data_IF_675598682471
#
_entry.id   IF_675598682471
#
_cell.length_a   1.000
_cell.length_b   1.000
_cell.length_c   1.000
_cell.angle_alpha   90.00
_cell.angle_beta   90.00
_cell.angle_gamma   90.00
#
_symmetry.space_group_name_H-M   'P 1'
#
loop_
_entity.id
_entity.type
_entity.pdbx_description
1 polymer ?
#
# COMPACT_ATOMS: atom_id res chain seq x y z
N UNK A 1 35.91 14.70 4.73
CA UNK A 1 36.11 13.87 5.81
C UNK A 1 36.12 12.33 5.25
N UNK A 2 37.39 11.72 5.97
CA UNK A 2 37.87 10.34 5.02
C UNK A 2 36.83 9.72 5.99
N UNK A 3 36.15 9.00 4.66
CA UNK A 3 35.16 7.85 5.11
C UNK A 3 35.77 6.26 4.85
N UNK A 4 36.64 6.16 5.27
CA UNK A 4 36.81 5.01 5.60
C UNK A 4 35.68 3.90 6.47
N UNK A 5 34.52 3.46 5.33
CA UNK A 5 33.47 2.90 6.11
C UNK A 5 33.65 1.12 6.01
N UNK A 6 34.00 0.20 7.20
CA UNK A 6 34.13 -0.63 6.92
C UNK A 6 32.83 -1.25 7.15
N UNK A 7 32.76 -2.39 5.95
CA UNK A 7 31.52 -3.19 6.26
C UNK A 7 30.86 -3.17 7.57
N UNK A 8 29.38 -2.78 7.62
CA UNK A 8 28.16 -3.04 8.66
C UNK A 8 28.07 -4.33 9.08
N UNK A 9 29.01 -5.22 9.20
CA UNK A 9 28.99 -6.39 10.48
C UNK A 9 28.17 -6.84 11.30
N UNK A 10 27.59 -5.55 11.67
CA UNK A 10 27.45 -6.04 13.23
C UNK A 10 25.30 -6.69 13.27
N UNK A 11 25.86 -8.00 13.79
CA UNK A 11 24.42 -8.55 13.80
C UNK A 11 24.16 -8.43 15.06
N UNK A 12 23.37 -6.92 15.56
CA UNK A 12 22.68 -7.00 17.09
C UNK A 12 22.10 -7.89 17.19
N UNK A 13 22.62 -8.40 18.57
CA UNK A 13 21.62 -9.50 19.52
C UNK A 13 20.79 -8.28 20.12
N UNK A 14 19.78 -9.36 20.97
CA UNK A 14 18.86 -8.92 21.75
C UNK A 14 18.91 -9.55 23.22
N UNK A 15 19.87 -9.98 23.54
CA UNK A 15 19.36 -10.91 25.00
C UNK A 15 18.60 -10.73 25.94
N UNK A 16 18.11 -11.80 26.97
CA UNK A 16 16.95 -11.63 27.87
C UNK A 16 17.91 -10.90 28.75
N UNK A 17 17.40 -9.77 29.43
CA UNK A 17 18.16 -9.22 30.89
C UNK A 17 17.94 -10.47 31.39
N UNK A 18 16.83 -11.06 32.19
CA UNK A 18 16.60 -12.05 32.99
C UNK A 18 17.26 -13.86 32.76
N UNK A 19 17.08 -14.07 31.12
CA UNK A 19 18.11 -15.46 30.87
C UNK A 19 18.96 -15.50 30.01
N UNK A 20 18.97 -14.55 28.98
CA UNK A 20 20.11 -14.59 28.02
C UNK A 20 20.14 -15.03 26.98
N UNK A 21 18.25 -15.39 26.90
CA UNK A 21 17.79 -16.02 25.46
C UNK A 21 17.06 -15.29 24.54
N UNK A 22 17.59 -14.95 23.22
CA UNK A 22 17.16 -14.22 22.33
C UNK A 22 15.30 -13.69 22.31
N UNK A 23 15.19 -12.44 21.98
CA UNK A 23 14.24 -12.13 22.51
C UNK A 23 13.39 -11.57 21.18
N UNK A 24 12.49 -11.30 20.71
CA UNK A 24 11.39 -11.20 19.89
C UNK A 24 10.54 -9.96 19.98
N UNK A 25 10.27 -9.12 18.92
CA UNK A 25 9.63 -8.02 19.29
C UNK A 25 8.19 -8.53 19.36
N UNK A 26 7.33 -7.72 20.57
CA UNK A 26 6.09 -8.10 20.79
C UNK A 26 5.02 -7.05 19.98
N UNK A 27 4.32 -7.54 19.44
CA UNK A 27 3.28 -6.61 18.57
C UNK A 27 2.13 -6.19 19.74
N UNK A 28 2.35 -4.99 19.61
CA UNK A 28 1.31 -4.22 20.27
C UNK A 28 1.72 -3.50 21.77
N UNK A 29 2.94 -4.04 21.87
CA UNK A 29 3.58 -3.39 22.88
C UNK A 29 5.28 -2.65 22.76
N UNK A 30 6.04 -1.40 23.18
CA UNK A 30 7.16 -0.81 22.53
C UNK A 30 7.86 -1.87 23.41
N UNK A 31 8.21 -3.15 23.09
CA UNK A 31 9.10 -4.29 24.03
C UNK A 31 9.20 -5.71 23.74
N UNK A 32 10.69 -5.88 23.43
CA UNK A 32 10.88 -7.54 23.33
C UNK A 32 10.46 -8.17 24.22
N UNK A 33 9.82 -9.58 24.09
CA UNK A 33 9.23 -10.36 25.05
C UNK A 33 10.35 -11.85 24.65
N UNK A 34 10.73 -12.19 25.97
CA UNK A 34 11.54 -13.93 25.58
C UNK A 34 10.28 -14.93 25.77
N UNK A 35 10.74 -15.66 24.09
CA UNK A 35 10.09 -16.20 24.48
C UNK A 35 10.06 -17.94 25.70
N UNK A 36 11.00 -17.59 25.86
CA UNK A 36 11.75 -18.69 26.87
C UNK A 36 11.35 -18.79 28.44
N UNK A 37 11.83 -17.65 28.83
CA UNK A 37 11.39 -17.59 29.99
C UNK A 37 10.07 -16.17 30.53
N UNK A 38 9.48 -15.93 29.72
CA UNK A 38 8.56 -14.55 29.48
C UNK A 38 8.59 -13.16 29.88
N UNK A 39 9.99 -12.86 29.88
CA UNK A 39 10.44 -11.69 30.10
C UNK A 39 9.95 -10.41 29.56
N UNK A 40 9.49 -9.22 30.18
CA UNK A 40 9.74 -8.35 28.83
C UNK A 40 10.46 -6.87 28.90
N UNK A 41 11.42 -7.04 27.88
CA UNK A 41 12.41 -5.99 27.80
C UNK A 41 11.98 -4.67 27.30
N UNK A 42 11.81 -3.94 27.74
CA UNK A 42 11.18 -2.40 26.67
C UNK A 42 12.30 -2.08 26.09
N UNK A 43 12.01 -1.35 25.17
CA UNK A 43 12.94 -0.81 23.93
C UNK A 43 12.53 0.60 24.29
N UNK A 44 13.86 1.00 24.91
CA UNK A 44 14.04 2.63 25.29
C UNK A 44 13.29 3.51 24.07
N UNK A 45 12.90 4.63 24.07
CA UNK A 45 12.22 5.77 23.56
C UNK A 45 13.44 6.42 23.07
N UNK A 46 13.23 6.28 21.37
CA UNK A 46 14.61 7.06 20.82
C UNK A 46 13.93 8.90 21.17
N UNK A 47 15.02 9.70 20.79
CA UNK A 47 15.00 10.62 21.38
C UNK A 47 14.84 11.63 19.76
N UNK A 48 15.31 10.80 19.13
CA UNK A 48 15.35 11.37 17.61
C UNK A 48 14.12 11.91 16.88
N UNK A 49 14.24 12.81 15.98
CA UNK A 49 13.36 13.24 15.10
C UNK A 49 13.38 12.45 13.83
N UNK A 50 11.68 12.58 13.45
CA UNK A 50 11.64 12.12 12.20
C UNK A 50 12.14 13.13 11.28
N UNK A 51 12.78 13.43 10.65
CA UNK A 51 12.95 14.19 9.68
C UNK A 51 12.78 13.92 8.10
N UNK A 52 12.59 15.10 7.40
CA UNK A 52 11.72 14.52 6.00
C UNK A 52 13.22 15.19 5.20
N UNK A 53 13.25 14.57 4.25
CA UNK A 53 14.73 14.56 3.49
C UNK A 53 14.99 15.58 2.14
N UNK A 54 15.55 16.50 1.43
CA UNK A 54 15.41 17.24 0.33
C UNK A 54 15.87 16.17 -0.57
N UNK A 55 14.55 16.03 -1.36
CA UNK A 55 14.89 14.87 -2.83
C UNK A 55 15.81 15.11 -3.62
N UNK A 56 16.41 16.33 -4.11
CA UNK A 56 17.51 16.50 -5.15
C UNK A 56 18.76 16.46 -4.91
N UNK A 57 18.70 16.69 -3.61
CA UNK A 57 20.30 16.26 -2.80
C UNK A 57 20.22 14.82 -2.67
N UNK A 58 18.98 14.24 -1.72
CA UNK A 58 20.09 12.67 -2.17
C UNK A 58 19.53 12.11 -3.22
N UNK A 59 18.39 12.71 -4.16
CA UNK A 59 18.84 11.57 -6.09
C UNK A 59 20.40 11.87 -6.60
N UNK A 60 21.23 12.62 -6.19
CA UNK A 60 22.39 12.84 -6.74
C UNK A 60 23.01 11.57 -6.03
N UNK A 61 23.11 11.62 -4.63
CA UNK A 61 24.20 10.80 -3.71
C UNK A 61 23.62 9.08 -4.43
N UNK A 62 22.17 9.29 -4.41
CA UNK A 62 21.84 7.87 -5.11
C UNK A 62 22.53 7.19 -6.26
N UNK A 63 22.37 8.43 -7.11
CA UNK A 63 22.74 8.05 -8.14
C UNK A 63 24.52 7.44 -8.46
N UNK A 64 25.44 8.24 -7.44
CA UNK A 64 26.42 7.79 -7.12
C UNK A 64 27.02 6.63 -6.41
N UNK A 65 25.79 5.82 -5.88
CA UNK A 65 26.34 4.41 -5.25
C UNK A 65 25.53 3.58 -6.01
N UNK A 66 25.54 3.23 -7.13
CA UNK A 66 25.00 2.05 -7.87
C UNK A 66 26.04 0.45 -7.68
N UNK A 67 26.01 0.15 -6.91
CA UNK A 67 26.03 -1.69 -6.48
C UNK A 67 25.00 -2.49 -6.46
N UNK A 68 25.18 -3.15 -7.36
CA UNK A 68 24.10 -4.22 -7.90
C UNK A 68 24.21 -4.69 -6.63
N UNK A 69 22.43 -5.39 -6.57
CA UNK A 69 22.49 -6.11 -4.74
C UNK A 69 22.47 -7.52 -5.34
N UNK A 70 22.96 -8.26 -4.74
CA UNK A 70 23.39 -9.79 -4.94
C UNK A 70 23.48 -10.13 -4.00
N UNK A 71 23.21 -11.74 -4.02
CA UNK A 71 23.38 -12.62 -3.07
C UNK A 71 24.32 -12.39 -1.52
N UNK A 72 24.11 -12.49 -0.33
CA UNK A 72 24.61 -12.38 0.44
C UNK A 72 25.05 -13.46 1.54
N UNK A 73 26.38 -13.61 1.79
CA UNK A 73 26.48 -14.71 2.44
C UNK A 73 26.55 -14.31 4.19
N UNK A 74 25.54 -14.80 4.83
CA UNK A 74 25.07 -14.10 6.04
C UNK A 74 25.57 -14.93 7.10
N UNK A 75 26.78 -14.63 7.80
CA UNK A 75 26.86 -15.75 9.11
C UNK A 75 26.34 -14.73 10.66
N UNK A 76 25.09 -16.45 10.87
CA UNK A 76 24.57 -16.05 12.28
C UNK A 76 25.34 -15.93 13.57
N UNK A 77 25.17 -14.66 14.38
CA UNK A 77 25.73 -14.72 15.13
C UNK A 77 25.62 -15.53 16.38
N UNK A 78 24.33 -15.75 16.51
CA UNK A 78 23.62 -16.96 17.72
C UNK A 78 23.69 -18.07 17.33
N UNK A 79 23.90 -18.65 16.57
CA UNK A 79 24.33 -20.25 16.34
C UNK A 79 25.73 -20.15 15.45
N UNK A 80 25.92 -19.23 14.95
CA UNK A 80 27.07 -19.99 14.18
C UNK A 80 27.21 -20.12 12.77
N UNK A 81 25.73 -20.37 12.46
CA UNK A 81 25.63 -21.24 11.24
C UNK A 81 26.00 -19.87 10.13
N UNK A 82 26.18 -20.57 8.89
CA UNK A 82 26.18 -19.42 7.70
C UNK A 82 25.11 -19.91 6.58
N UNK A 83 24.51 -19.32 5.97
CA UNK A 83 23.45 -19.12 4.56
C UNK A 83 23.48 -18.09 3.98
N UNK A 84 22.79 -18.21 2.66
CA UNK A 84 22.78 -17.06 1.79
C UNK A 84 21.54 -16.49 1.92
N UNK A 85 21.64 -15.56 1.85
CA UNK A 85 19.89 -14.54 1.90
C UNK A 85 19.88 -14.06 0.77
N UNK A 86 18.68 -14.08 -0.16
CA UNK A 86 18.45 -13.54 -1.73
C UNK A 86 18.62 -12.17 -1.63
N UNK A 87 18.49 -11.98 -2.66
CA UNK A 87 18.77 -10.03 -3.11
C UNK A 87 17.59 -9.70 -2.56
N UNK A 88 17.79 -8.39 -1.84
CA UNK A 88 16.81 -7.42 -1.55
C UNK A 88 15.88 -7.47 -0.16
N UNK A 89 17.11 -8.57 0.89
CA UNK A 89 16.68 -8.54 2.07
C UNK A 89 17.32 -7.72 2.75
N UNK A 90 16.96 -7.17 3.52
CA UNK A 90 17.63 -6.44 5.02
C UNK A 90 17.91 -7.23 5.73
N UNK A 91 16.83 -7.64 6.61
CA UNK A 91 17.02 -8.23 7.96
C UNK A 91 16.18 -9.73 7.60
N UNK A 92 16.62 -10.92 8.38
CA UNK A 92 15.64 -12.17 8.20
C UNK A 92 15.62 -13.06 9.60
N UNK A 93 14.62 -13.92 9.67
CA UNK A 93 15.29 -15.31 10.56
C UNK A 93 16.55 -15.93 9.85
N UNK A 94 17.09 -16.31 11.21
CA UNK A 94 18.05 -17.39 10.71
C UNK A 94 17.16 -19.00 10.67
N UNK A 95 17.67 -19.54 9.52
CA UNK A 95 16.80 -20.75 9.11
C UNK A 95 16.74 -22.15 10.14
N UNK A 96 18.55 -21.56 10.65
CA UNK A 96 18.93 -22.66 11.77
C UNK A 96 18.15 -22.67 13.33
N UNK A 97 18.18 -21.64 14.18
CA UNK A 97 17.92 -20.73 14.96
C UNK A 97 16.71 -20.21 15.16
N UNK A 98 16.07 -19.47 14.11
CA UNK A 98 15.08 -18.59 14.24
C UNK A 98 15.74 -17.13 14.74
N UNK A 99 16.85 -16.76 14.89
CA UNK A 99 17.51 -15.61 15.22
C UNK A 99 17.39 -14.15 14.19
N UNK A 100 16.96 -13.25 14.35
CA UNK A 100 17.32 -11.81 13.76
C UNK A 100 18.45 -11.46 13.32
N UNK A 101 18.45 -11.78 11.86
CA UNK A 101 20.05 -11.56 11.13
C UNK A 101 20.02 -10.16 10.38
N UNK A 102 20.97 -9.64 10.37
CA UNK A 102 20.62 -8.41 9.55
C UNK A 102 21.88 -8.70 8.38
N UNK A 103 21.06 -8.41 7.06
CA UNK A 103 22.15 -8.90 5.57
C UNK A 103 23.07 -7.93 5.58
N UNK A 104 24.10 -8.20 5.35
CA UNK A 104 25.13 -7.38 5.28
C UNK A 104 25.52 -6.28 4.19
N UNK A 105 25.68 -5.66 4.25
CA UNK A 105 25.13 -4.87 2.57
C UNK A 105 26.56 -3.30 2.86
N UNK A 106 27.01 -3.45 1.38
CA UNK A 106 28.04 -2.75 0.94
C UNK A 106 27.83 -1.09 1.54
N UNK A 107 29.00 -0.56 2.20
CA UNK A 107 28.49 0.74 2.64
C UNK A 107 28.41 2.01 1.16
N UNK A 108 26.91 2.62 1.70
CA UNK A 108 26.69 3.71 0.49
C UNK A 108 25.77 3.13 -0.60
N UNK A 109 25.30 1.19 -0.65
CA UNK A 109 24.48 0.73 -1.95
C UNK A 109 22.93 1.29 -1.24
N UNK A 110 22.60 1.46 -0.68
CA UNK A 110 21.12 1.90 -0.42
C UNK A 110 20.78 3.08 1.30
N UNK A 111 19.68 4.15 0.69
CA UNK A 111 19.26 4.81 1.88
C UNK A 111 18.75 3.71 2.89
N UNK A 112 19.14 4.00 3.93
CA UNK A 112 18.60 3.50 5.14
C UNK A 112 17.11 4.25 5.44
N UNK A 113 16.47 3.03 6.74
CA UNK A 113 14.77 3.86 6.85
C UNK A 113 15.11 3.99 7.87
N UNK A 114 14.76 5.52 7.90
CA UNK A 114 14.79 6.30 9.36
C UNK A 114 13.52 6.69 9.98
N UNK A 115 12.81 6.01 10.06
CA UNK A 115 11.75 5.49 10.47
C UNK A 115 10.43 4.66 10.26
N UNK A 116 9.90 3.95 11.17
CA UNK A 116 9.01 2.77 11.01
C UNK A 116 7.45 2.73 11.82
N UNK A 117 6.50 2.20 11.56
CA UNK A 117 5.44 2.03 12.62
C UNK A 117 5.92 0.44 12.89
N UNK A 118 5.79 0.63 14.23
CA UNK A 118 5.71 -0.85 14.94
C UNK A 118 4.84 -1.82 14.65
N UNK A 119 4.82 -2.83 14.40
CA UNK A 119 3.69 -3.89 14.43
C UNK A 119 2.92 -3.77 15.91
N UNK A 120 1.74 -3.55 15.65
CA UNK A 120 0.49 -3.54 16.84
C UNK A 120 -0.82 -5.02 16.91
N UNK A 121 -0.89 -5.89 16.01
CA UNK A 121 -1.47 -6.41 15.98
C UNK A 121 -0.62 -7.77 15.73
N UNK A 122 -0.81 -8.66 16.50
CA UNK A 122 -0.18 -10.08 16.22
C UNK A 122 -0.66 -10.92 15.43
N UNK A 123 0.00 -12.11 14.86
CA UNK A 123 -0.05 -12.98 14.14
C UNK A 123 -1.66 -13.80 13.86
N UNK A 124 -2.50 -13.49 15.39
CA UNK A 124 -3.46 -14.26 15.51
C UNK A 124 -4.78 -13.12 15.56
N UNK A 125 -4.86 -11.69 15.84
CA UNK A 125 -5.10 -10.91 15.29
C UNK A 125 -5.36 -10.77 14.01
N UNK A 126 -4.49 -10.46 13.32
CA UNK A 126 -3.90 -10.62 11.18
C UNK A 126 -4.78 -11.89 11.06
N UNK A 127 -4.61 -13.02 11.29
CA UNK A 127 -5.81 -14.04 11.18
C UNK A 127 -7.21 -14.04 11.52
N UNK A 128 -7.05 -13.47 12.40
CA UNK A 128 -9.35 -13.61 12.93
C UNK A 128 -9.37 -12.12 11.69
N UNK A 129 -8.68 -10.87 11.50
CA UNK A 129 -9.33 -10.14 10.71
C UNK A 129 -9.30 -10.67 9.24
N UNK A 130 -8.10 -11.21 8.88
CA UNK A 130 -8.36 -12.11 7.41
C UNK A 130 -9.79 -12.92 7.11
N UNK A 131 -10.07 -14.02 8.23
CA UNK A 131 -11.17 -14.83 8.77
C UNK A 131 -12.51 -13.75 8.32
N UNK A 132 -12.72 -12.76 9.15
CA UNK A 132 -13.65 -11.71 8.90
C UNK A 132 -14.10 -10.75 7.59
N UNK A 133 -12.85 -10.80 6.86
CA UNK A 133 -12.60 -10.35 5.50
C UNK A 133 -12.95 -11.27 4.30
N UNK A 134 -12.61 -12.49 4.75
CA UNK A 134 -13.10 -13.99 3.84
C UNK A 134 -14.37 -13.93 4.14
N UNK A 135 -15.31 -13.73 5.30
CA UNK A 135 -16.37 -13.93 5.13
C UNK A 135 -17.55 -13.27 4.70
N UNK A 136 -17.05 -12.08 4.34
CA UNK A 136 -17.75 -11.36 3.46
C UNK A 136 -17.37 -11.01 2.36
N UNK A 137 -16.62 -12.20 1.78
CA UNK A 137 -16.64 -12.49 -0.35
C UNK A 137 -17.63 -13.49 -0.13
N UNK A 138 -18.76 -12.74 -0.54
CA UNK A 138 -20.31 -13.39 -1.03
C UNK A 138 -20.01 -14.23 -2.56
N UNK A 139 -19.33 -13.92 -3.12
CA UNK A 139 -19.11 -14.30 -4.26
C UNK A 139 -18.21 -15.97 -4.24
N UNK A 140 -17.52 -16.07 -2.99
CA UNK A 140 -16.63 -16.50 -2.79
C UNK A 140 -17.20 -18.65 -2.58
N UNK A 141 -16.77 -19.12 -2.85
CA UNK A 141 -17.09 -21.07 -2.49
C UNK A 141 -16.91 -21.05 -0.60
N UNK A 142 -18.11 -21.80 -0.41
CA UNK A 142 -18.37 -21.79 0.82
C UNK A 142 -17.11 -22.63 1.79
N UNK A 143 -16.62 -23.46 0.63
CA UNK A 143 -15.55 -24.48 1.47
C UNK A 143 -14.37 -23.61 1.57
N UNK A 144 -14.20 -22.36 1.03
CA UNK A 144 -13.09 -21.39 0.80
C UNK A 144 -12.45 -21.42 2.64
N UNK A 145 -13.61 -21.00 2.98
CA UNK A 145 -13.66 -20.35 5.01
C UNK A 145 -12.59 -21.46 5.98
N UNK A 146 -13.24 -22.76 5.88
CA UNK A 146 -12.51 -23.86 6.09
C UNK A 146 -10.67 -24.10 5.72
N UNK A 147 -11.11 -24.14 4.69
CA UNK A 147 -9.68 -24.23 4.01
C UNK A 147 -8.65 -23.21 3.74
N UNK A 148 -8.63 -21.95 3.88
CA UNK A 148 -8.26 -20.71 4.40
C UNK A 148 -7.63 -21.17 5.40
N UNK A 149 -8.55 -21.18 6.95
CA UNK A 149 -7.59 -21.11 7.86
C UNK A 149 -7.10 -22.18 8.63
N UNK A 150 -7.47 -23.47 7.99
CA UNK A 150 -6.45 -24.48 8.31
C UNK A 150 -4.88 -24.55 7.64
N UNK A 151 -4.78 -23.73 6.36
CA UNK A 151 -3.27 -24.05 5.68
C UNK A 151 -2.69 -22.77 5.26
N UNK A 152 -3.38 -21.37 5.13
CA UNK A 152 -2.61 -20.15 5.38
C UNK A 152 -1.36 -19.99 6.28
N UNK A 153 -0.55 -20.18 5.65
CA UNK A 153 0.99 -19.56 6.39
C UNK A 153 0.64 -17.98 6.41
N UNK A 154 1.04 -16.97 7.59
CA UNK A 154 1.15 -15.94 7.61
C UNK A 154 2.57 -15.77 8.03
N UNK A 155 3.39 -14.96 7.40
CA UNK A 155 4.37 -14.47 7.64
C UNK A 155 4.40 -13.01 7.74
N UNK A 156 5.14 -12.02 9.14
CA UNK A 156 5.31 -10.35 9.29
C UNK A 156 6.38 -10.47 8.86
N UNK A 157 6.31 -8.80 7.93
CA UNK A 157 7.28 -8.58 7.29
C UNK A 157 7.01 -6.42 7.38
N UNK A 158 8.45 -6.19 7.28
CA UNK A 158 8.62 -5.23 7.40
C UNK A 158 8.77 -4.39 5.29
N UNK A 159 7.74 -3.67 5.09
CA UNK A 159 8.10 -3.42 3.14
C UNK A 159 8.40 -1.72 3.60
N UNK A 160 9.74 -1.68 2.82
CA UNK A 160 10.14 -0.04 2.65
C UNK A 160 8.70 0.70 1.86
N UNK A 161 8.87 1.87 1.87
CA UNK A 161 8.01 2.69 1.72
C UNK A 161 8.69 3.92 1.39
N UNK A 162 8.21 4.61 0.20
CA UNK A 162 8.89 6.35 0.25
C UNK A 162 7.42 7.12 0.94
N UNK A 163 7.40 7.85 1.12
CA UNK A 163 6.41 9.07 1.19
C UNK A 163 7.01 10.24 0.89
N UNK A 164 6.20 11.26 0.31
CA UNK A 164 7.05 12.37 -0.20
C UNK A 164 5.97 13.19 -0.03
N UNK A 165 6.72 14.26 0.10
CA UNK A 165 5.66 16.10 0.02
C UNK A 165 5.98 16.94 -0.64
N UNK A 166 5.18 17.81 -1.49
CA UNK A 166 5.35 18.53 -2.13
C UNK A 166 4.32 19.27 -2.52
N UNK A 167 4.55 20.50 -3.35
CA UNK A 167 3.52 21.52 -3.30
C UNK A 167 3.72 21.36 -5.15
N UNK A 168 2.92 21.47 -5.97
CA UNK A 168 2.73 21.42 -7.30
C UNK A 168 1.64 22.83 -7.76
N UNK A 169 1.91 23.42 -8.67
CA UNK A 169 1.40 24.18 -9.49
C UNK A 169 1.31 24.05 -11.12
N UNK A 170 0.08 24.02 -11.26
CA UNK A 170 -0.82 23.31 -12.41
C UNK A 170 -1.33 24.37 -13.18
N UNK A 171 -0.87 24.85 -14.57
CA UNK A 171 -1.04 25.62 -15.53
C UNK A 171 -2.44 24.53 -16.25
N UNK A 172 -3.36 24.97 -16.78
CA UNK A 172 -4.34 23.91 -17.28
C UNK A 172 -5.43 24.73 -18.55
N UNK A 173 -5.66 24.24 -19.35
CA UNK A 173 -6.90 24.73 -20.62
C UNK A 173 -7.93 23.91 -20.82
N UNK A 174 -8.88 24.10 -20.85
CA UNK A 174 -10.40 23.79 -21.28
C UNK A 174 -11.64 24.42 -21.48
N UNK A 175 -12.45 23.74 -21.04
CA UNK A 175 -14.30 24.04 -21.50
C UNK A 175 -14.85 23.97 -20.14
N UNK A 176 -15.74 24.90 -20.03
CA UNK A 176 -17.16 24.77 -18.98
C UNK A 176 -18.19 24.47 -19.65
N UNK A 177 -18.67 23.61 -19.06
CA UNK A 177 -20.29 23.44 -19.85
C UNK A 177 -21.42 23.60 -18.66
N UNK A 178 -22.15 24.79 -19.01
CA UNK A 178 -23.44 25.20 -18.80
C UNK A 178 -24.63 24.19 -19.13
N UNK A 179 -25.85 23.55 -18.35
CA UNK A 179 -26.14 23.17 -18.56
C UNK A 179 -27.40 24.53 -19.21
N UNK A 180 -28.40 23.83 -20.40
CA UNK A 180 -29.59 25.31 -20.86
C UNK A 180 -30.74 24.02 -21.02
N UNK A 181 -31.79 24.37 -20.40
CA UNK A 181 -33.36 23.73 -20.68
C UNK A 181 -33.50 24.16 -21.87
N UNK A 182 -34.42 23.37 -22.81
CA UNK A 182 -34.70 24.16 -23.60
C UNK A 182 -36.20 22.89 -23.98
N UNK A 183 -37.64 23.61 -23.90
CA UNK A 183 -38.68 22.59 -24.27
C UNK A 183 -38.43 22.84 -25.71
N UNK A 184 -39.00 21.26 -26.45
CA UNK A 184 -38.74 21.15 -27.01
C UNK A 184 -40.59 20.42 -27.84
N UNK A 185 -41.27 21.26 -29.39
CA UNK A 185 -42.72 20.30 -29.05
C UNK A 185 -42.09 19.25 -29.75
N UNK A 186 -43.09 17.79 -29.63
CA UNK A 186 -43.43 16.92 -30.77
C UNK A 186 -44.75 16.37 -31.12
N UNK A 187 -45.02 15.57 -32.08
CA UNK A 187 -46.10 15.19 -32.44
C UNK A 187 -46.02 13.75 -31.78
N UNK A 188 -46.94 13.13 -31.02
CA UNK A 188 -46.81 11.57 -30.73
C UNK A 188 -47.31 10.84 -31.59
N UNK A 189 -47.68 9.60 -31.46
CA UNK A 189 -47.44 8.43 -32.21
C UNK A 189 -49.54 8.70 -32.44
N UNK A 190 -50.11 9.21 -31.63
CA UNK A 190 -51.45 9.79 -31.81
C UNK A 190 -52.02 10.91 -32.52
N UNK A 191 -51.37 11.73 -32.56
CA UNK A 191 -50.81 13.05 -33.53
C UNK A 191 -51.14 14.36 -32.58
N UNK A 192 -51.15 14.08 -31.25
CA UNK A 192 -51.29 15.06 -30.06
C UNK A 192 -49.70 15.69 -30.03
N UNK A 193 -50.18 17.23 -29.78
CA UNK A 193 -48.52 17.85 -29.51
C UNK A 193 -48.39 17.74 -27.95
N UNK A 194 -47.18 17.32 -27.97
CA UNK A 194 -46.79 17.40 -26.79
C UNK A 194 -45.33 18.23 -26.50
N UNK A 195 -44.67 18.30 -25.40
CA UNK A 195 -43.39 18.88 -25.51
C UNK A 195 -42.52 18.57 -23.81
N UNK A 196 -41.37 18.17 -24.26
CA UNK A 196 -40.62 18.07 -23.12
C UNK A 196 -39.34 18.95 -23.24
N UNK A 197 -38.90 18.69 -21.69
CA UNK A 197 -37.37 19.30 -21.80
C UNK A 197 -36.67 18.52 -22.33
N UNK A 198 -35.28 19.37 -22.83
CA UNK A 198 -34.12 18.64 -23.68
C UNK A 198 -33.05 19.74 -22.56
N UNK A 199 -32.03 19.06 -22.61
CA UNK A 199 -31.02 19.53 -21.97
C UNK A 199 -29.87 19.84 -23.12
N UNK A 200 -29.22 20.98 -23.00
CA UNK A 200 -28.26 21.28 -23.99
C UNK A 200 -27.20 21.66 -23.46
N UNK A 201 -26.16 21.54 -23.51
CA UNK A 201 -24.47 21.82 -22.65
C UNK A 201 -23.69 23.00 -23.85
N UNK A 202 -24.22 24.00 -23.26
CA UNK A 202 -23.15 25.19 -23.79
C UNK A 202 -21.77 25.56 -23.20
N UNK A 203 -21.33 25.36 -24.37
CA UNK A 203 -19.36 25.52 -23.69
C UNK A 203 -18.93 26.45 -24.01
N UNK A 204 -18.15 27.04 -23.12
CA UNK A 204 -16.92 28.11 -22.84
C UNK A 204 -15.56 27.58 -22.74
N UNK A 205 -14.90 28.16 -22.85
CA UNK A 205 -12.94 28.12 -22.81
C UNK A 205 -13.10 28.74 -21.58
N UNK A 206 -12.12 27.94 -20.80
CA UNK A 206 -12.07 28.58 -19.34
C UNK A 206 -10.34 27.97 -19.37
N UNK A 207 -9.19 28.68 -18.83
CA UNK A 207 -8.03 28.58 -18.13
C UNK A 207 -7.85 28.88 -17.02
N UNK A 208 -7.01 28.15 -16.25
CA UNK A 208 -6.77 28.96 -15.12
C UNK A 208 -5.11 28.65 -14.56
N UNK A 209 -4.82 28.29 -13.52
CA UNK A 209 -3.71 27.85 -12.47
C UNK A 209 -4.26 27.22 -11.62
N UNK A 210 -3.96 26.06 -10.95
CA UNK A 210 -4.20 25.71 -9.57
C UNK A 210 -2.98 25.35 -8.53
N UNK A 211 -2.92 25.14 -7.88
CA UNK A 211 -2.00 24.43 -6.54
C UNK A 211 -2.23 23.82 -5.46
N UNK A 212 -1.59 22.72 -5.77
CA UNK A 212 -2.37 21.77 -4.38
C UNK A 212 -0.75 21.60 -3.44
N UNK A 213 -1.21 20.90 -2.80
CA UNK A 213 0.31 20.32 -1.24
C UNK A 213 -0.18 19.11 -1.07
N UNK A 214 0.88 18.31 -1.43
CA UNK A 214 0.91 16.94 -1.03
C UNK A 214 1.82 16.64 0.48
N UNK A 215 0.82 16.20 0.79
CA UNK A 215 1.97 15.59 2.63
C UNK A 215 1.66 13.71 2.42
N UNK A 216 2.59 13.63 2.97
CA UNK A 216 2.60 11.73 2.53
C UNK A 216 2.08 10.99 1.90
N UNK A 217 2.59 11.77 0.51
CA UNK A 217 2.41 10.58 -0.73
C UNK A 217 3.03 9.29 -0.24
N UNK A 218 2.49 8.14 -0.59
CA UNK A 218 2.66 6.87 -0.07
C UNK A 218 3.26 6.47 -1.31
N UNK A 219 4.02 5.23 -1.15
CA UNK A 219 5.00 4.66 -2.40
C UNK A 219 5.35 3.61 -1.93
N UNK A 220 4.68 2.17 -2.44
CA UNK A 220 5.26 0.87 -2.06
C UNK A 220 6.90 0.41 -2.89
N UNK A 221 7.86 0.74 -2.19
CA UNK A 221 9.26 0.66 -2.58
C UNK A 221 9.70 -0.70 -2.73
N UNK A 222 8.77 -1.99 -2.57
CA UNK A 222 9.10 -3.40 -2.40
C UNK A 222 8.55 -3.93 -3.91
N UNK A 223 8.46 -4.69 -4.40
CA UNK A 223 7.85 -5.40 -5.54
C UNK A 223 7.58 -7.22 -5.06
N UNK A 224 7.42 -7.34 -3.56
CA UNK A 224 7.75 -8.58 -3.19
C UNK A 224 5.82 -9.03 -3.09
N UNK A 225 5.47 -7.85 -2.63
CA UNK A 225 3.94 -7.55 -2.54
C UNK A 225 3.54 -7.21 -3.78
N UNK A 226 1.95 -7.61 -4.22
CA UNK A 226 1.35 -7.41 -5.73
C UNK A 226 1.09 -6.18 -5.80
N UNK A 227 1.56 -5.13 -6.07
CA UNK A 227 1.55 -3.90 -6.56
C UNK A 227 0.21 -3.45 -6.20
N UNK A 228 -1.01 -3.52 -6.53
CA UNK A 228 -2.63 -3.70 -6.33
C UNK A 228 -2.64 -4.04 -4.90
N UNK A 229 -2.34 -4.66 -4.48
CA UNK A 229 -2.78 -5.21 -3.30
C UNK A 229 -2.00 -3.84 -1.89
N UNK A 230 -0.85 -3.83 -2.29
CA UNK A 230 0.26 -3.00 -1.57
C UNK A 230 -0.28 -1.21 -1.67
N UNK A 231 -0.72 -0.96 -2.92
CA UNK A 231 -0.97 0.51 -3.15
C UNK A 231 -2.39 0.46 -2.47
N UNK A 232 -3.50 -0.29 -2.83
CA UNK A 232 -4.56 -0.27 -1.51
C UNK A 232 -4.20 -0.11 -0.50
N UNK A 233 -3.21 -0.55 0.22
CA UNK A 233 -3.64 0.01 1.39
C UNK A 233 -3.03 1.14 1.61
N UNK A 234 -4.48 2.07 2.62
CA UNK A 234 -4.54 3.38 2.56
C UNK A 234 -4.39 3.64 4.41
N UNK A 235 -4.70 2.91 4.48
CA UNK A 235 -4.82 3.10 6.37
C UNK A 235 -4.29 2.66 7.28
N UNK A 236 -3.03 3.62 6.68
CA UNK A 236 -1.67 3.82 8.00
C UNK A 236 -2.31 5.08 8.75
N UNK A 237 -1.52 4.94 9.99
CA UNK A 237 -1.78 5.31 11.24
C UNK A 237 -0.22 6.71 11.31
N UNK A 238 -0.20 7.11 10.35
CA UNK A 238 1.71 7.44 10.02
C UNK A 238 1.83 8.59 10.82
N UNK A 239 1.03 9.07 11.54
CA UNK A 239 1.36 9.83 12.89
C UNK A 239 2.49 9.18 14.22
N UNK A 240 2.11 8.20 13.80
CA UNK A 240 2.65 7.04 15.14
C UNK A 240 3.96 6.49 14.95
N UNK A 241 4.73 6.78 13.87
CA UNK A 241 6.23 6.59 13.41
C UNK A 241 6.81 6.77 14.68
N UNK A 242 7.57 5.75 14.64
CA UNK A 242 8.93 5.97 15.52
C UNK A 242 10.33 6.15 14.92
N UNK A 243 11.49 6.43 15.57
CA UNK A 243 12.74 6.63 14.90
C UNK A 243 13.20 5.09 14.79
N UNK A 244 13.67 4.64 13.38
CA UNK A 244 14.37 3.30 13.34
C UNK A 244 14.98 2.99 14.32
N UNK A 245 14.59 1.68 14.83
CA UNK A 245 15.62 0.93 15.79
C UNK A 245 15.24 -1.03 15.05
N UNK A 246 16.74 -1.30 15.37
CA UNK A 246 16.57 -2.63 14.94
C UNK A 246 15.99 -3.72 15.89
N UNK A 247 15.33 -3.13 17.11
CA UNK A 247 14.60 -4.35 17.95
C UNK A 247 13.52 -4.14 17.74
N UNK A 248 12.73 -3.03 16.87
CA UNK A 248 11.80 -3.57 16.34
C UNK A 248 11.38 -4.47 15.09
N UNK A 249 12.65 -4.51 14.59
CA UNK A 249 12.67 -5.87 13.74
C UNK A 249 12.83 -7.40 13.82
N UNK A 250 13.00 -7.81 14.65
CA UNK A 250 13.41 -8.51 15.95
C UNK A 250 12.41 -9.56 15.75
N UNK A 251 12.42 -10.69 14.91
CA UNK A 251 11.25 -11.32 15.20
C UNK A 251 10.70 -11.21 13.41
N UNK A 252 11.25 -10.60 12.78
CA UNK A 252 10.59 -9.98 11.70
C UNK A 252 11.34 -10.01 10.00
N UNK A 253 10.52 -9.89 9.26
CA UNK A 253 11.20 -10.36 8.19
C UNK A 253 11.51 -8.72 7.60
N UNK A 254 12.93 -8.23 6.90
CA UNK A 254 12.76 -6.88 6.14
C UNK A 254 13.44 -6.99 4.79
N UNK A 255 12.53 -5.96 3.98
CA UNK A 255 13.14 -6.09 2.92
C UNK A 255 13.91 -4.65 2.42
N UNK A 256 14.62 -4.59 1.63
CA UNK A 256 15.46 -3.75 0.86
C UNK A 256 13.83 -3.05 -0.12
N UNK A 257 14.41 -1.51 -0.20
CA UNK A 257 13.52 -0.62 -1.60
C UNK A 257 14.38 -2.00 -2.89
N UNK A 258 13.17 -1.72 -3.64
CA UNK A 258 13.80 -2.37 -5.30
C UNK A 258 13.66 -0.96 -6.21
N UNK A 259 12.25 -0.23 -5.77
CA UNK A 259 12.05 0.71 -6.30
C UNK A 259 12.88 2.25 -5.93
N UNK A 260 13.79 2.38 -6.47
CA UNK A 260 14.60 4.12 -6.15
C UNK A 260 13.98 4.86 -5.87
N UNK A 261 14.64 5.81 -5.51
CA UNK A 261 13.56 7.46 -5.09
C UNK A 261 13.44 7.73 -6.13
N UNK A 262 13.81 8.37 -7.40
CA UNK A 262 13.31 8.18 -8.87
C UNK A 262 11.91 8.17 -9.22
N UNK A 263 12.13 6.80 -9.62
CA UNK A 263 11.23 6.17 -9.71
C UNK A 263 9.79 6.27 -8.95
N UNK A 264 9.75 6.07 -7.87
CA UNK A 264 8.83 6.28 -6.54
C UNK A 264 8.43 7.51 -6.59
N UNK A 265 9.04 8.31 -6.96
CA UNK A 265 8.73 10.01 -7.36
C UNK A 265 7.66 10.06 -8.07
N UNK A 266 8.27 9.30 -9.64
CA UNK A 266 7.39 9.25 -10.50
C UNK A 266 6.43 8.56 -10.58
N UNK A 267 5.83 7.28 -9.63
CA UNK A 267 4.46 6.89 -8.90
C UNK A 267 4.29 7.61 -8.26
N UNK A 268 4.85 8.77 -7.52
CA UNK A 268 3.97 9.64 -6.40
C UNK A 268 3.18 10.51 -7.07
N UNK A 269 3.90 10.95 -8.44
CA UNK A 269 2.86 12.15 -9.18
C UNK A 269 1.74 11.31 -9.90
N UNK A 270 2.21 10.02 -10.44
CA UNK A 270 0.40 9.47 -10.66
C UNK A 270 -0.58 9.00 -9.55
N UNK A 271 -0.17 9.16 -8.36
CA UNK A 271 -1.05 9.03 -7.23
C UNK A 271 -1.49 10.49 -7.01
N UNK A 272 -0.43 11.75 -7.35
CA UNK A 272 -0.91 12.94 -6.94
C UNK A 272 -2.38 13.28 -7.95
N UNK A 273 -2.06 13.26 -9.34
CA UNK A 273 -2.94 13.48 -10.51
C UNK A 273 -4.39 13.25 -10.46
N UNK A 274 -5.32 12.08 -9.66
CA UNK A 274 -6.59 12.87 -9.43
C UNK A 274 -6.70 13.30 -8.80
N UNK A 275 -6.36 14.06 -8.15
CA UNK A 275 -6.52 15.72 -6.96
C UNK A 275 -6.42 16.52 -7.69
N UNK A 276 -4.96 16.32 -8.22
CA UNK A 276 -5.12 17.64 -9.04
C UNK A 276 -6.08 18.15 -10.61
N UNK A 277 -6.51 16.81 -11.00
CA UNK A 277 -7.49 17.03 -12.04
C UNK A 277 -8.68 17.42 -11.24
N UNK A 278 -9.19 17.35 -10.35
CA UNK A 278 -10.19 18.01 -9.46
C UNK A 278 -10.12 18.95 -8.87
N UNK A 279 -9.20 19.10 -8.85
CA UNK A 279 -8.73 21.12 -8.61
C UNK A 279 -9.33 21.76 -9.78
N UNK A 280 -8.63 20.83 -10.92
CA UNK A 280 -8.96 21.63 -12.13
C UNK A 280 -10.23 21.55 -12.46
N UNK A 281 -10.94 20.73 -12.27
CA UNK A 281 -12.36 20.70 -12.38
C UNK A 281 -13.24 21.75 -11.36
N UNK A 282 -12.86 21.65 -9.97
CA UNK A 282 -13.38 22.67 -9.19
C UNK A 282 -13.52 23.77 -10.02
N UNK A 283 -11.68 24.92 -10.06
CA UNK A 283 -11.71 25.99 -10.65
C UNK A 283 -12.11 26.16 -12.53
N UNK A 284 -12.37 25.34 -12.55
CA UNK A 284 -13.36 25.30 -14.23
C UNK A 284 -14.64 25.55 -13.71
N UNK A 285 -15.55 25.13 -12.68
CA UNK A 285 -16.81 24.86 -12.30
C UNK A 285 -17.97 24.92 -13.79
N UNK A 286 -18.95 25.06 -13.24
CA UNK A 286 -20.00 24.90 -14.25
C UNK A 286 -20.73 23.49 -14.05
N UNK A 287 -21.49 22.91 -14.83
CA UNK A 287 -22.38 21.56 -14.82
C UNK A 287 -21.45 20.33 -15.42
N UNK A 288 -20.93 20.48 -16.52
CA UNK A 288 -19.87 19.67 -16.80
C UNK A 288 -18.24 20.36 -17.32
N UNK A 289 -17.40 19.37 -17.05
CA UNK A 289 -15.81 20.26 -17.18
C UNK A 289 -15.29 19.05 -18.50
N UNK A 290 -14.23 19.89 -19.47
CA UNK A 290 -13.09 19.16 -20.17
C UNK A 290 -12.05 19.73 -20.11
N UNK A 291 -10.85 18.89 -19.82
CA UNK A 291 -9.49 19.44 -19.32
C UNK A 291 -9.03 18.66 -21.56
N UNK A 292 -8.51 19.79 -21.53
CA UNK A 292 -7.72 19.62 -22.53
C UNK A 292 -6.26 19.43 -22.75
N UNK A 293 -5.54 20.22 -21.43
CA UNK A 293 -4.46 20.24 -21.48
C UNK A 293 -4.10 20.76 -20.17
N UNK A 294 -2.84 20.34 -19.35
CA UNK A 294 -2.45 20.85 -18.19
C UNK A 294 -0.95 19.92 -18.06
N UNK A 295 -0.51 21.32 -17.04
CA UNK A 295 1.09 20.76 -16.70
C UNK A 295 1.24 21.04 -15.52
N UNK A 296 1.59 20.37 -14.46
CA UNK A 296 2.32 20.26 -13.18
C UNK A 296 3.60 20.53 -13.15
N UNK A 297 4.21 21.58 -12.48
CA UNK A 297 4.91 21.80 -11.97
C UNK A 297 5.60 21.21 -10.51
N UNK A 298 6.30 20.91 -9.74
CA UNK A 298 6.32 20.21 -8.52
C UNK A 298 7.91 20.64 -7.75
N UNK A 299 7.30 21.42 -6.64
CA UNK A 299 8.41 22.25 -5.76
C UNK A 299 8.31 21.68 -4.29
N UNK A 300 9.53 22.12 -4.02
CA UNK A 300 9.85 21.98 -2.40
C UNK A 300 9.31 20.15 -2.18
N UNK A 301 10.34 19.55 -3.03
CA UNK A 301 9.97 18.05 -2.94
C UNK A 301 10.96 17.46 -1.77
N UNK A 302 10.77 17.18 -0.92
CA UNK A 302 11.16 16.33 0.56
C UNK A 302 10.69 14.72 0.27
N UNK A 303 11.16 13.80 1.09
CA UNK A 303 10.84 12.30 1.29
C UNK A 303 11.21 11.92 2.78
N UNK A 304 10.58 10.44 3.26
CA UNK A 304 11.26 9.67 3.78
C UNK A 304 11.56 8.10 3.45
N UNK A 305 12.26 8.01 3.96
CA UNK A 305 11.82 5.83 3.90
C UNK A 305 11.63 5.73 4.97
N UNK A 306 10.81 4.56 5.04
CA UNK A 306 9.86 4.24 6.11
C UNK A 306 9.60 2.94 5.90
N UNK A 307 9.51 2.08 7.22
CA UNK A 307 8.98 0.90 6.69
C UNK A 307 8.03 0.63 7.71
N UNK A 308 6.65 -0.73 6.88
CA UNK A 308 5.48 -0.20 7.45
C UNK A 308 4.95 -2.01 7.63
N UNK A 309 4.42 -2.41 8.61
CA UNK A 309 4.29 -3.66 9.51
C UNK A 309 3.07 -4.12 8.42
N UNK A 310 3.13 -5.13 7.51
CA UNK A 310 2.64 -6.03 7.12
C UNK A 310 2.32 -7.99 7.33
N UNK A 311 1.58 -8.16 7.76
CA UNK A 311 1.07 -10.16 7.41
C UNK A 311 1.06 -10.57 6.32
N UNK A 312 1.78 -11.09 5.33
CA UNK A 312 1.77 -11.38 4.06
C UNK A 312 1.31 -13.07 4.21
N UNK A 313 0.41 -13.25 3.79
CA UNK A 313 -0.36 -14.73 3.92
C UNK A 313 -0.59 -14.98 2.19
N UNK A 314 -0.48 -16.32 2.04
CA UNK A 314 -0.73 -17.09 0.74
C UNK A 314 -1.78 -18.48 0.96
N UNK A 315 -2.60 -18.66 0.13
CA UNK A 315 -2.91 -20.22 0.25
C UNK A 315 -4.00 -20.60 -1.16
N UNK A 316 -3.77 -21.96 -1.11
CA UNK A 316 -3.91 -22.48 -2.37
C UNK A 316 -5.16 -22.95 -2.55
N UNK A 317 -6.10 -22.62 -3.51
CA UNK A 317 -7.55 -23.41 -3.66
C UNK A 317 -7.60 -24.04 -5.02
N UNK A 318 -7.70 -24.83 -5.20
CA UNK A 318 -7.98 -25.83 -6.51
C UNK A 318 -7.11 -25.52 -7.84
N UNK A 319 -5.93 -25.71 -6.90
CA UNK A 319 -5.25 -25.65 -8.10
C UNK A 319 -3.88 -24.17 -8.41
N UNK A 320 -4.97 -23.02 -7.46
CA UNK A 320 -4.41 -21.48 -7.69
C UNK A 320 -4.23 -21.29 -6.08
N UNK A 321 -3.00 -20.26 -6.48
CA UNK A 321 -2.51 -19.73 -5.10
C UNK A 321 -3.39 -18.20 -5.37
N UNK A 322 -3.82 -17.97 -4.01
CA UNK A 322 -3.94 -17.05 -3.81
C UNK A 322 -3.29 -16.03 -2.83
N UNK A 323 -3.18 -14.57 -2.96
CA UNK A 323 -2.18 -14.07 -2.29
C UNK A 323 -3.58 -12.97 -0.84
N UNK A 324 -2.80 -12.20 0.01
CA UNK A 324 -2.93 -11.35 0.70
C UNK A 324 -2.40 -10.48 1.92
N UNK A 325 -2.94 -9.33 1.77
CA UNK A 325 -1.89 -8.75 2.89
C UNK A 325 -3.25 -8.37 4.31
N UNK A 326 -2.72 -8.05 5.88
CA UNK A 326 -3.16 -7.53 6.57
C UNK A 326 -2.04 -6.50 6.89
N UNK A 327 -2.79 -5.54 7.11
CA UNK A 327 -2.38 -4.35 8.06
C UNK A 327 -2.16 -4.49 9.10
N UNK A 328 -0.84 -4.46 9.64
CA UNK A 328 -0.46 -4.77 10.65
C UNK A 328 -0.97 -3.51 11.87
N UNK A 329 -1.23 -2.86 11.89
CA UNK A 329 -1.56 -1.58 11.99
C UNK A 329 -3.22 -1.78 12.48
N UNK A 330 -4.04 -1.44 11.65
CA UNK A 330 -5.29 -1.46 11.44
C UNK A 330 -6.04 -2.57 11.62
N UNK A 331 -5.50 -3.87 10.79
CA UNK A 331 -6.33 -4.67 10.66
C UNK A 331 -6.70 -5.13 9.18
N UNK A 332 -6.57 -4.24 8.43
CA UNK A 332 -7.25 -3.87 6.77
C UNK A 332 -6.75 -4.94 6.09
N UNK A 333 -7.81 -5.64 5.32
CA UNK A 333 -7.06 -7.29 4.54
C UNK A 333 -7.61 -6.12 3.34
N UNK A 334 -6.68 -6.66 2.00
CA UNK A 334 -6.16 -7.48 0.58
C UNK A 334 -5.87 -8.07 -0.03
N UNK A 335 -6.31 -8.47 -0.83
CA UNK A 335 -6.21 -9.92 -1.11
C UNK A 335 -7.13 -10.36 -2.31
N UNK A 336 -6.82 -11.85 -3.11
CA UNK A 336 -7.49 -12.01 -3.68
C UNK A 336 -8.26 -13.13 -3.38
N UNK A 337 -9.75 -13.49 -4.14
CA UNK A 337 -10.29 -14.16 -3.34
C UNK A 337 -11.09 -15.36 -4.52
N UNK A 338 -10.97 -16.65 -5.32
CA UNK A 338 -11.38 -17.29 -5.74
C UNK A 338 -13.14 -16.69 -5.72
N UNK A 339 -13.52 -16.70 -6.81
CA UNK A 339 -15.35 -16.54 -7.43
C UNK A 339 -16.41 -18.14 -7.60
N UNK A 340 -17.08 -18.14 -6.93
CA UNK A 340 -18.06 -19.45 -7.20
C UNK A 340 -18.64 -19.17 -8.51
N UNK A 341 -18.49 -19.80 -9.45
CA UNK A 341 -19.00 -19.90 -10.79
C UNK A 341 -20.63 -19.94 -10.75
N UNK A 342 -21.06 -21.08 -9.82
CA UNK A 342 -22.38 -21.02 -9.43
C UNK A 342 -22.96 -19.89 -9.17
N UNK A 343 -22.40 -19.48 -8.35
CA UNK A 343 -23.20 -18.14 -7.71
C UNK A 343 -22.95 -16.90 -8.72
N UNK A 344 -22.03 -16.55 -10.01
CA UNK A 344 -21.94 -16.13 -10.84
C UNK A 344 -24.04 -16.51 -11.69
N UNK A 345 -23.61 -17.56 -12.08
CA UNK A 345 -24.30 -18.27 -12.92
C UNK A 345 -25.71 -17.73 -12.16
N UNK A 346 -25.85 -18.11 -10.88
CA UNK A 346 -27.19 -17.46 -10.27
C UNK A 346 -27.78 -16.41 -10.81
N UNK A 347 -26.74 -15.25 -10.06
CA UNK A 347 -26.85 -14.21 -10.46
C UNK A 347 -27.15 -13.46 -11.69
N UNK A 348 -26.64 -14.04 -13.08
CA UNK A 348 -26.94 -13.76 -14.12
C UNK A 348 -28.22 -14.24 -14.97
N UNK A 349 -28.54 -15.55 -14.46
CA UNK A 349 -30.06 -16.19 -14.31
C UNK A 349 -31.34 -14.91 -13.61
N UNK A 350 -31.12 -14.61 -12.12
CA UNK A 350 -32.11 -13.96 -11.53
C UNK A 350 -32.15 -12.62 -12.46
N UNK A 351 -30.67 -11.96 -12.99
CA UNK A 351 -30.69 -10.64 -13.79
C UNK A 351 -31.87 -10.71 -14.63
N UNK A 352 -31.20 -12.14 -15.88
CA UNK A 352 -32.28 -12.59 -17.00
C UNK A 352 -33.86 -12.43 -16.34
N UNK A 353 -33.86 -13.32 -15.27
CA UNK A 353 -35.60 -13.59 -14.99
C UNK A 353 -36.15 -11.54 -14.52
N UNK A 354 -35.39 -10.94 -14.03
CA UNK A 354 -35.54 -9.75 -13.75
C UNK A 354 -36.25 -8.94 -15.24
N UNK A 355 -35.20 -8.96 -16.08
CA UNK A 355 -35.84 -8.20 -17.14
C UNK A 355 -36.63 -9.06 -17.99
N UNK A 356 -36.58 -10.05 -17.91
CA UNK A 356 -37.82 -10.50 -18.70
C UNK A 356 -39.28 -10.52 -17.91
N UNK A 357 -39.52 -10.50 -16.51
CA UNK A 357 -40.35 -9.95 -15.89
C UNK A 357 -40.64 -8.82 -15.90
N UNK A 358 -39.44 -7.62 -16.03
CA UNK A 358 -40.24 -6.37 -16.44
C UNK A 358 -40.65 -6.52 -17.86
N UNK A 359 -40.41 -7.00 -18.90
CA UNK A 359 -41.04 -7.10 -20.36
C UNK A 359 -42.47 -7.96 -20.20
N UNK A 360 -42.75 -8.61 -19.67
CA UNK A 360 -43.74 -9.42 -19.17
C UNK A 360 -44.99 -8.52 -18.62
N UNK A 361 -44.34 -7.91 -17.48
CA UNK A 361 -45.40 -6.62 -16.75
C UNK A 361 -45.87 -5.28 -17.63
N UNK A 362 -44.62 -5.36 -18.45
CA UNK A 362 -45.35 -3.91 -19.55
C UNK A 362 -46.04 -4.43 -20.45
N UNK A 363 -45.62 -5.55 -20.79
CA UNK A 363 -46.58 -5.97 -21.79
C UNK A 363 -48.12 -6.36 -21.47
N UNK A 364 -48.54 -6.93 -20.02
CA UNK A 364 -49.80 -6.61 -19.51
C UNK A 364 -50.30 -5.36 -19.17
N UNK A 365 -49.75 -4.30 -19.25
CA UNK A 365 -50.12 -2.98 -18.83
C UNK A 365 -50.49 -2.38 -20.04
N UNK A 366 -49.94 -2.85 -21.13
CA UNK A 366 -49.97 -2.11 -22.66
C UNK A 366 -51.62 -2.52 -23.65
N UNK A 367 -52.44 -3.04 -22.78
CA UNK A 367 -53.92 -3.46 -23.22
C UNK A 367 -55.06 -2.81 -21.88
#
# INVERSE_FOLDING_TARGET
MDFNAQPITDNKRFPCAQCGAQLTFKPGLDALKCDYCGFVNHIPKSVEDIEELDFNKYLVLAASESVPDTEANVKCNSCGATFTAPPGVQSDNCPFCGSNVVVPVPAGTHLKPRSLLPFKLDKKAAMDAFSGWLAKQWLAPNDLKKYARERGGLQGMYIPYWTYDCNTTTAYSGERGIWVYRTETYTDGDGNTQTREVRETIWYPASGVVWNTFDDVLVPASNSVPEKHAAAMVNWDLPDLVPYQDAYLSGFRTERYKTGLEDGFNRAKTLMEPTILQAIRYDIGGDEQRIWTHSSQYDQITFKHILLPLWLGAYKYRDKTFSFLVNARTGEVKGDAPISFWKILLLVLIGIAIIAGFFLLKKSKGH
#
